data_IF_983226646432
#
_entry.id   IF_983226646432
#
_cell.length_a   1.000
_cell.length_b   1.000
_cell.length_c   1.000
_cell.angle_alpha   90.00
_cell.angle_beta   90.00
_cell.angle_gamma   90.00
#
_symmetry.space_group_name_H-M   'P 1'
#
loop_
_entity.id
_entity.type
_entity.pdbx_description
1 polymer ?
#
# COMPACT_ATOMS: atom_id res chain seq x y z
N UNK A 1 -2.84 4.80 -1.75
CA UNK A 1 -2.59 2.92 -2.03
C UNK A 1 -1.81 2.21 -0.72
N UNK A 2 -3.29 1.20 -0.23
CA UNK A 2 -2.33 1.19 1.29
C UNK A 2 -2.68 2.06 2.39
N UNK A 3 -4.35 1.86 2.69
CA UNK A 3 -5.01 3.18 3.56
C UNK A 3 -4.97 2.29 5.20
N UNK A 4 -4.82 1.42 5.46
CA UNK A 4 -5.51 0.66 6.79
C UNK A 4 -5.92 1.62 8.01
N UNK A 5 -4.83 2.45 8.03
CA UNK A 5 -4.92 3.04 9.27
C UNK A 5 -5.51 4.42 9.48
N UNK A 6 -5.54 5.44 8.18
CA UNK A 6 -5.95 6.48 7.42
C UNK A 6 -4.98 7.63 7.94
N UNK A 7 -4.04 7.58 9.04
CA UNK A 7 -3.32 8.41 10.03
C UNK A 7 -2.37 9.57 9.22
N UNK A 8 -2.17 8.92 8.61
CA UNK A 8 -1.22 10.04 7.46
C UNK A 8 -1.90 10.66 5.96
N UNK A 9 -2.99 10.05 6.17
CA UNK A 9 -3.79 11.02 5.26
C UNK A 9 -5.19 11.72 5.80
N UNK A 10 -5.31 12.00 6.37
CA UNK A 10 -6.57 12.52 7.86
C UNK A 10 -6.17 14.14 6.88
N UNK A 11 -7.86 14.55 6.99
CA UNK A 11 -7.68 15.31 6.33
C UNK A 11 -7.54 15.78 4.76
N UNK A 12 -7.41 14.96 4.35
CA UNK A 12 -7.31 14.95 2.68
C UNK A 12 -8.78 14.89 2.20
N UNK A 13 -9.52 15.50 2.03
CA UNK A 13 -10.86 15.63 1.12
C UNK A 13 -10.97 15.08 -0.61
N UNK A 14 -9.57 15.48 -1.13
CA UNK A 14 -9.41 15.39 -2.44
C UNK A 14 -8.65 14.35 -2.79
N UNK A 15 -8.42 12.81 -2.10
CA UNK A 15 -8.09 11.85 -2.96
C UNK A 15 -8.97 10.74 -3.26
N UNK A 16 -7.86 10.00 -3.96
CA UNK A 16 -8.65 8.65 -3.97
C UNK A 16 -7.44 7.71 -3.49
N UNK A 17 -8.70 7.06 -2.68
CA UNK A 17 -8.09 6.38 -1.22
C UNK A 17 -8.25 4.39 -2.26
N UNK A 18 -7.46 3.89 -1.94
CA UNK A 18 -7.53 2.12 -1.95
C UNK A 18 -6.91 1.65 -0.94
N UNK A 19 -8.05 0.87 -0.65
CA UNK A 19 -7.96 -0.30 0.35
C UNK A 19 -8.63 -1.35 0.62
N UNK A 20 -7.85 -2.92 -0.09
CA UNK A 20 -8.11 -4.59 -0.56
C UNK A 20 -8.85 -4.97 0.59
N UNK A 21 -8.57 -4.61 1.95
CA UNK A 21 -8.77 -5.23 3.12
C UNK A 21 -10.34 -4.37 3.18
N UNK A 22 -11.32 -4.71 3.57
CA UNK A 22 -13.36 -4.75 3.85
C UNK A 22 -13.05 -4.27 4.99
N UNK A 23 -12.69 -4.58 5.93
CA UNK A 23 -12.90 -4.07 7.18
C UNK A 23 -12.40 -2.70 7.54
N UNK A 24 -11.11 -2.94 7.06
CA UNK A 24 -10.49 -1.29 6.75
C UNK A 24 -11.07 -0.35 5.78
N UNK A 25 -11.91 -0.72 4.60
CA UNK A 25 -12.37 -0.19 3.93
C UNK A 25 -13.48 0.69 4.27
N UNK A 26 -14.11 -0.35 4.99
CA UNK A 26 -15.39 0.16 5.80
C UNK A 26 -15.22 1.29 6.79
N UNK A 27 -13.81 1.72 7.34
CA UNK A 27 -13.51 2.32 8.39
C UNK A 27 -13.00 4.08 7.74
N UNK A 28 -12.79 4.05 6.40
CA UNK A 28 -12.18 5.15 5.85
C UNK A 28 -13.03 6.01 5.85
N UNK A 29 -13.46 6.90 5.72
CA UNK A 29 -14.02 8.18 6.18
C UNK A 29 -15.35 8.75 4.60
N UNK A 30 -15.60 9.53 4.76
CA UNK A 30 -16.88 9.32 3.45
C UNK A 30 -15.78 10.29 2.33
N UNK A 31 -15.25 9.64 1.23
CA UNK A 31 -14.25 10.25 0.58
C UNK A 31 -14.26 9.18 -0.80
N UNK A 32 -13.73 9.49 -1.89
CA UNK A 32 -13.64 8.68 -2.99
C UNK A 32 -12.72 7.85 -2.75
N UNK A 33 -13.48 6.45 -2.22
CA UNK A 33 -12.69 5.19 -2.02
C UNK A 33 -12.76 3.50 -3.32
N UNK A 34 -11.93 2.83 -3.22
CA UNK A 34 -11.99 1.52 -4.16
C UNK A 34 -11.82 0.60 -3.47
N UNK A 35 -12.74 -0.18 -3.04
CA UNK A 35 -12.01 -1.44 -2.31
C UNK A 35 -11.70 -2.81 -3.22
N UNK A 36 -9.59 -2.37 -3.71
CA UNK A 36 -9.09 -3.26 -4.71
C UNK A 36 -7.79 -3.09 -3.89
N UNK A 37 -7.18 -3.92 -4.33
CA UNK A 37 -5.51 -3.84 -4.58
C UNK A 37 -4.74 -4.02 -5.46
N UNK A 38 -4.15 -2.94 -5.55
CA UNK A 38 -3.13 -2.61 -6.96
C UNK A 38 -1.72 -3.63 -7.28
N UNK A 39 -1.99 -3.75 -8.25
CA UNK A 39 -0.74 -4.74 -9.07
C UNK A 39 -0.76 -3.93 -9.98
N UNK A 40 0.61 -5.00 -10.72
CA UNK A 40 0.86 -4.97 -12.44
C UNK A 40 0.33 -5.44 -13.35
N UNK A 41 -0.95 -6.15 -12.50
CA UNK A 41 -2.16 -7.05 -13.55
C UNK A 41 -3.35 -7.13 -13.10
N UNK A 42 -4.56 -7.41 -13.93
CA UNK A 42 -5.76 -7.66 -13.38
C UNK A 42 -6.54 -9.24 -12.89
N UNK A 43 -7.17 -8.63 -12.15
CA UNK A 43 -7.24 -9.93 -11.68
C UNK A 43 -7.67 -10.44 -10.13
N UNK A 44 -7.22 -11.19 -9.47
CA UNK A 44 -7.90 -11.48 -8.21
C UNK A 44 -6.12 -12.09 -7.45
N UNK A 45 -5.90 -11.81 -6.06
CA UNK A 45 -5.10 -12.29 -4.85
C UNK A 45 -5.62 -12.62 -3.58
N UNK A 46 -5.04 -13.16 -3.17
CA UNK A 46 -5.17 -13.58 -1.55
C UNK A 46 -4.29 -12.10 -0.96
N UNK A 47 -4.73 -11.57 0.10
CA UNK A 47 -4.31 -10.92 0.78
C UNK A 47 -4.44 -11.10 2.52
N UNK A 48 -3.85 -11.58 3.03
CA UNK A 48 -3.19 -11.55 4.54
C UNK A 48 -3.15 -10.50 5.57
N UNK A 49 -4.42 -10.70 6.82
CA UNK A 49 -4.47 -9.86 7.42
C UNK A 49 -5.00 -9.77 8.82
N UNK A 50 -5.09 -9.06 9.62
CA UNK A 50 -5.56 -9.20 10.83
C UNK A 50 -6.71 -7.85 11.25
N UNK A 51 -8.11 -8.39 11.54
CA UNK A 51 -8.74 -7.28 11.75
C UNK A 51 -8.72 -6.11 12.31
N UNK A 52 -9.09 -5.15 12.51
CA UNK A 52 -9.03 -3.97 14.13
C UNK A 52 -9.47 -4.02 15.21
N UNK A 53 -10.97 -5.48 15.41
CA UNK A 53 -11.23 -5.84 16.33
C UNK A 53 -10.68 -6.62 16.97
N UNK A 54 -9.87 -7.96 16.15
CA UNK A 54 -8.90 -8.66 16.48
C UNK A 54 -7.77 -8.24 17.58
N UNK A 55 -7.08 -7.25 16.41
CA UNK A 55 -5.75 -6.46 17.65
C UNK A 55 -6.36 -5.86 18.61
N UNK A 56 -7.28 -5.05 18.84
CA UNK A 56 -7.76 -4.49 19.99
C UNK A 56 -8.32 -5.62 20.79
N UNK A 57 -9.03 -6.86 21.22
CA UNK A 57 -9.51 -7.51 21.68
C UNK A 57 -9.05 -8.27 22.19
N UNK A 58 -7.76 -8.63 21.47
CA UNK A 58 -6.23 -9.06 22.42
C UNK A 58 -4.91 -8.22 22.99
N UNK A 59 -5.73 -7.14 22.71
CA UNK A 59 -4.39 -6.01 23.07
C UNK A 59 -3.39 -5.97 22.31
N UNK A 60 -3.45 -6.39 21.27
CA UNK A 60 -2.31 -6.65 19.73
C UNK A 60 -1.03 -4.79 19.95
N UNK A 61 -0.24 -4.71 19.37
CA UNK A 61 0.59 -3.69 18.87
C UNK A 61 -0.59 -3.14 17.79
N UNK A 62 -0.92 -1.86 17.99
CA UNK A 62 -2.05 -0.60 16.81
C UNK A 62 -1.10 -0.86 15.39
N UNK A 63 0.64 -1.28 15.25
CA UNK A 63 1.38 -1.18 14.31
C UNK A 63 0.57 -2.07 13.02
N UNK A 64 0.20 -3.61 14.00
CA UNK A 64 -0.25 -4.49 12.76
C UNK A 64 -1.51 -3.98 12.62
N UNK A 65 -2.03 -3.14 12.49
CA UNK A 65 -2.89 -2.78 11.77
C UNK A 65 -2.72 -2.22 9.94
N UNK A 66 -1.19 -1.72 9.91
CA UNK A 66 -0.87 -1.80 8.71
C UNK A 66 0.10 -2.87 8.16
N UNK A 67 -0.35 -3.85 8.80
CA UNK A 67 0.67 -5.40 8.36
C UNK A 67 -0.26 -6.18 7.70
N UNK A 68 -1.20 -5.37 6.29
CA UNK A 68 -1.29 -6.02 5.24
C UNK A 68 -1.06 -6.59 4.25
N UNK A 69 -0.74 -8.26 4.10
CA UNK A 69 0.17 -8.20 2.84
C UNK A 69 -0.63 -9.35 1.84
N UNK A 70 -0.14 -9.00 0.37
CA UNK A 70 -0.55 -9.66 -0.78
C UNK A 70 0.26 -11.17 -0.64
N UNK A 71 -0.23 -12.13 -1.03
CA UNK A 71 0.34 -13.57 -1.09
C UNK A 71 1.11 -14.12 0.34
N UNK A 72 1.05 -13.73 1.02
CA UNK A 72 1.70 -14.35 2.50
C UNK A 72 1.56 -13.70 3.45
N UNK A 73 1.41 -13.87 4.96
CA UNK A 73 1.20 -13.22 6.01
C UNK A 73 2.12 -12.20 6.65
N UNK A 74 2.28 -10.96 6.86
CA UNK A 74 3.66 -10.08 6.83
C UNK A 74 4.53 -11.14 8.09
N UNK A 75 5.77 -11.08 8.13
CA UNK A 75 6.67 -11.89 9.09
C UNK A 75 6.85 -11.39 10.42
N UNK A 76 6.30 -9.93 10.73
CA UNK A 76 5.70 -9.38 11.80
C UNK A 76 5.35 -10.25 12.59
N UNK A 77 4.31 -10.04 11.85
CA UNK A 77 2.89 -10.61 12.53
C UNK A 77 2.98 -11.84 12.56
N UNK A 78 3.91 -12.32 12.29
CA UNK A 78 4.44 -14.27 12.37
C UNK A 78 5.03 -14.28 13.44
N UNK A 79 6.03 -13.19 13.59
CA UNK A 79 6.87 -13.23 14.49
C UNK A 79 5.89 -13.09 16.08
N UNK A 80 5.59 -11.88 15.81
CA UNK A 80 4.54 -11.43 17.21
C UNK A 80 3.77 -12.88 17.92
N UNK A 81 3.26 -13.41 16.79
CA UNK A 81 2.11 -14.50 17.42
C UNK A 81 2.79 -16.13 17.61
N UNK A 82 3.96 -16.12 17.46
CA UNK A 82 4.82 -16.69 18.28
C UNK A 82 5.66 -16.47 19.67
N UNK A 83 5.87 -15.27 19.48
CA UNK A 83 6.54 -15.04 21.01
C UNK A 83 5.43 -14.43 22.18
N UNK A 84 4.13 -14.55 21.38
CA UNK A 84 2.80 -13.99 22.47
C UNK A 84 2.44 -15.47 22.82
N UNK A 85 2.66 -16.75 22.16
CA UNK A 85 1.86 -18.09 22.52
C UNK A 85 0.49 -18.01 22.12
N UNK A 86 0.39 -16.91 20.93
CA UNK A 86 -1.29 -16.34 20.40
C UNK A 86 -1.20 -17.31 18.88
N UNK A 87 -2.13 -18.15 18.91
CA UNK A 87 -2.90 -18.97 18.16
C UNK A 87 -3.06 -17.74 16.30
N UNK A 88 -2.31 -18.69 15.17
CA UNK A 88 -2.56 -18.16 14.31
C UNK A 88 -3.97 -17.84 13.35
N UNK A 89 -5.01 -18.29 14.48
CA UNK A 89 -6.39 -17.84 13.94
C UNK A 89 -7.15 -16.52 13.99
N UNK A 90 -5.93 -15.94 14.62
CA UNK A 90 -6.84 -14.67 13.81
C UNK A 90 -5.72 -13.81 12.80
N UNK A 91 -5.16 -14.47 11.89
CA UNK A 91 -4.70 -13.78 10.44
C UNK A 91 -5.66 -13.98 9.94
N UNK A 92 -6.52 -13.56 9.37
CA UNK A 92 -7.43 -13.61 8.17
C UNK A 92 -6.92 -13.82 7.01
N UNK A 93 -7.64 -14.09 6.03
CA UNK A 93 -7.25 -14.24 4.38
C UNK A 93 -7.93 -14.17 3.61
N UNK A 94 -8.45 -12.69 2.67
CA UNK A 94 -9.29 -12.80 1.59
C UNK A 94 -8.93 -12.53 0.01
N UNK A 95 -9.62 -13.35 -0.45
CA UNK A 95 -9.50 -13.10 -1.72
C UNK A 95 -10.32 -11.47 -2.38
N UNK A 96 -9.44 -10.80 -2.72
CA UNK A 96 -9.53 -9.17 -3.56
C UNK A 96 -9.49 -9.29 -4.63
N UNK A 97 -9.99 -8.94 -5.52
CA UNK A 97 -9.59 -7.72 -6.96
C UNK A 97 -8.72 -7.24 -7.18
N UNK A 98 -7.79 -7.23 -7.62
CA UNK A 98 -6.41 -6.50 -8.29
C UNK A 98 -6.61 -5.58 -9.71
N UNK A 99 -6.60 -4.42 -9.42
CA UNK A 99 -6.26 -4.15 -10.64
C UNK A 99 -5.23 -2.83 -10.87
N UNK A 100 -4.32 -2.60 -11.99
CA UNK A 100 -3.44 -1.47 -12.28
C UNK A 100 -3.77 -0.38 -11.83
N UNK A 101 -2.45 0.26 -11.65
CA UNK A 101 -3.27 2.21 -11.23
C UNK A 101 -3.84 3.02 -12.57
N UNK A 102 -3.42 2.55 -13.72
CA UNK A 102 -3.76 3.22 -14.73
C UNK A 102 -5.59 2.72 -15.42
N UNK A 103 -6.05 1.51 -14.74
CA UNK A 103 -7.37 1.57 -14.91
C UNK A 103 -8.19 2.25 -13.87
N UNK A 104 -7.94 2.67 -12.75
CA UNK A 104 -8.27 3.27 -11.84
C UNK A 104 -8.29 4.99 -12.37
N UNK A 105 -6.94 5.22 -13.09
CA UNK A 105 -6.79 6.78 -13.70
C UNK A 105 -7.69 6.83 -14.60
N UNK A 106 -8.12 5.92 -15.74
CA UNK A 106 -8.98 5.88 -16.45
C UNK A 106 -10.52 6.25 -16.21
N UNK A 107 -11.05 5.08 -15.26
CA UNK A 107 -12.35 4.87 -14.37
C UNK A 107 -12.55 6.01 -13.78
N UNK A 108 -11.95 6.80 -12.70
CA UNK A 108 -12.15 8.00 -12.72
C UNK A 108 -11.49 9.44 -13.29
N UNK A 109 -11.32 9.17 -14.59
CA UNK A 109 -11.06 10.39 -15.43
C UNK A 109 -9.96 11.53 -14.62
N UNK A 110 -8.97 10.64 -14.12
CA UNK A 110 -7.62 11.59 -13.26
C UNK A 110 -6.97 12.22 -14.61
N UNK A 111 -7.39 13.35 -14.40
CA UNK A 111 -5.92 14.40 -15.59
C UNK A 111 -4.69 14.81 -14.86
N UNK A 112 -4.44 14.58 -13.48
CA UNK A 112 -3.25 15.26 -12.68
C UNK A 112 -3.37 14.38 -11.43
N UNK A 113 -2.23 13.95 -10.94
CA UNK A 113 -1.77 13.42 -9.68
C UNK A 113 -1.18 14.26 -8.81
N UNK A 114 -0.97 15.06 -8.20
CA UNK A 114 0.01 15.82 -6.89
C UNK A 114 0.59 15.12 -6.39
N UNK A 115 0.23 13.66 -5.74
CA UNK A 115 0.63 12.81 -4.62
C UNK A 115 0.32 11.77 -4.91
N UNK A 116 1.24 10.45 -5.44
CA UNK A 116 1.20 9.07 -5.31
C UNK A 116 1.67 8.98 -4.01
N UNK A 117 0.69 8.37 -2.89
CA UNK A 117 1.77 7.73 -1.90
C UNK A 117 1.16 6.18 -1.99
N UNK A 118 2.31 5.49 -1.64
CA UNK A 118 2.65 4.07 -1.95
C UNK A 118 2.52 3.59 -0.19
N UNK A 119 1.98 2.11 0.20
CA UNK A 119 2.10 1.38 1.21
C UNK A 119 1.59 0.35 1.48
N UNK A 120 2.30 -0.16 0.64
CA UNK A 120 1.79 -2.08 0.24
C UNK A 120 2.96 -3.30 1.04
N UNK A 121 3.63 -3.07 1.86
CA UNK A 121 4.30 -3.68 3.07
C UNK A 121 5.22 -4.59 1.50
N UNK A 122 6.16 -4.00 0.80
CA UNK A 122 7.08 -4.58 0.12
C UNK A 122 6.73 -5.18 -1.18
N UNK A 123 4.98 -4.18 -1.50
CA UNK A 123 4.77 -4.38 -2.96
C UNK A 123 4.82 -2.91 -3.68
N UNK A 124 5.28 -2.10 -3.38
CA UNK A 124 5.62 -0.81 -3.76
C UNK A 124 6.34 -0.96 -4.97
N UNK A 125 7.49 -0.99 -4.92
CA UNK A 125 8.18 -1.68 -6.37
C UNK A 125 7.73 -1.70 -7.81
N UNK A 126 6.41 -2.48 -7.39
CA UNK A 126 6.19 -3.43 -8.71
C UNK A 126 5.10 -2.72 -9.18
N UNK A 127 4.42 -2.08 -7.88
CA UNK A 127 3.04 -0.97 -7.98
C UNK A 127 4.23 0.27 -9.09
N UNK A 128 4.66 1.07 -8.62
CA UNK A 128 5.94 2.15 -9.06
C UNK A 128 6.44 1.24 -10.45
N UNK A 129 7.10 0.57 -11.20
CA UNK A 129 6.98 -0.06 -12.10
C UNK A 129 6.13 -0.09 -13.08
N UNK A 130 5.10 -0.53 -12.49
CA UNK A 130 3.68 -0.73 -13.47
C UNK A 130 3.12 1.06 -14.05
N UNK A 131 2.74 1.79 -13.39
CA UNK A 131 3.05 3.02 -13.23
C UNK A 131 3.94 3.99 -14.02
N UNK A 132 5.36 3.73 -13.78
CA UNK A 132 6.45 4.34 -14.86
C UNK A 132 5.87 3.74 -16.50
N UNK A 133 5.57 2.37 -16.19
CA UNK A 133 5.58 1.90 -17.86
C UNK A 133 4.38 1.65 -18.25
N UNK A 134 3.09 2.44 -17.70
CA UNK A 134 1.71 2.40 -18.23
C UNK A 134 1.03 3.64 -17.70
N UNK A 135 1.02 4.81 -17.31
CA UNK A 135 0.82 5.88 -16.84
C UNK A 135 1.38 6.73 -17.83
N UNK A 136 0.61 7.68 -18.42
CA UNK A 136 1.18 8.82 -18.94
C UNK A 136 1.52 10.41 -17.74
N UNK A 137 0.77 10.10 -16.80
CA UNK A 137 0.66 11.07 -16.23
C UNK A 137 0.95 10.58 -15.08
N UNK A 138 2.57 11.88 -15.15
CA UNK A 138 3.76 11.67 -13.75
C UNK A 138 2.86 12.26 -12.45
N UNK A 139 2.95 11.82 -11.67
CA UNK A 139 2.58 12.48 -10.04
C UNK A 139 3.86 13.35 -9.88
N UNK A 140 3.57 14.05 -9.50
CA UNK A 140 4.31 15.14 -8.93
C UNK A 140 4.98 14.96 -7.92
N UNK A 141 4.46 14.44 -6.81
CA UNK A 141 5.13 13.52 -5.84
C UNK A 141 4.95 12.20 -5.48
N UNK A 142 5.68 11.39 -5.29
CA UNK A 142 5.88 10.11 -4.91
C UNK A 142 6.32 9.71 -3.43
N UNK A 143 5.88 9.05 -3.05
CA UNK A 143 6.50 8.47 -1.48
C UNK A 143 5.91 6.62 -1.58
N UNK A 144 6.33 6.65 -1.02
CA UNK A 144 6.54 4.83 -1.05
C UNK A 144 7.72 3.97 -0.22
N UNK A 145 7.52 3.06 0.45
CA UNK A 145 8.48 2.84 1.70
C UNK A 145 9.74 2.22 0.90
N UNK A 146 10.52 2.51 2.06
CA UNK A 146 11.60 1.79 1.96
C UNK A 146 12.03 1.32 3.58
N UNK A 147 11.76 -0.10 4.15
CA UNK A 147 12.05 -0.56 5.12
C UNK A 147 12.66 -2.39 4.95
N UNK A 148 12.31 -2.91 5.91
CA UNK A 148 13.16 -4.19 6.30
C UNK A 148 12.61 -5.35 4.93
N UNK A 149 11.20 -4.62 4.67
CA UNK A 149 10.36 -5.85 3.92
C UNK A 149 10.86 -5.28 2.44
N UNK A 150 11.49 -3.97 1.91
CA UNK A 150 11.75 -3.77 0.77
C UNK A 150 12.65 -4.50 0.17
N UNK A 151 12.95 -5.09 -1.10
CA UNK A 151 13.73 -5.34 -1.53
C UNK A 151 14.86 -4.52 -1.81
N UNK A 152 16.31 -3.80 -1.88
CA UNK A 152 17.10 -2.80 -2.17
C UNK A 152 17.14 -3.05 -3.48
N UNK A 153 17.78 -4.01 -3.99
CA UNK A 153 17.77 -4.07 -5.40
C UNK A 153 16.86 -3.50 -6.65
N UNK A 154 15.30 -3.20 -5.98
CA UNK A 154 14.48 -2.93 -6.59
C UNK A 154 14.37 -1.93 -6.25
N UNK A 155 14.49 -1.41 -5.27
CA UNK A 155 14.55 0.41 -4.38
C UNK A 155 15.19 0.87 -5.86
N UNK A 156 16.72 0.11 -5.95
CA UNK A 156 17.74 1.08 -6.25
C UNK A 156 16.95 0.92 -7.97
N UNK A 157 16.72 0.21 -8.32
CA UNK A 157 16.20 -0.23 -9.81
C UNK A 157 15.21 0.69 -10.21
N UNK A 158 14.28 1.07 -9.24
CA UNK A 158 13.23 1.57 -9.35
C UNK A 158 13.17 3.41 -9.36
N UNK A 159 14.22 3.71 -8.18
CA UNK A 159 14.88 4.91 -8.27
C UNK A 159 15.79 5.68 -9.24
N UNK A 160 16.30 4.49 -10.09
CA UNK A 160 17.13 4.82 -11.03
C UNK A 160 16.13 5.37 -12.14
N UNK A 161 15.01 4.42 -12.50
CA UNK A 161 14.13 4.76 -13.26
C UNK A 161 13.23 6.40 -13.18
N UNK A 162 13.03 6.44 -11.83
CA UNK A 162 12.82 7.75 -11.48
C UNK A 162 13.24 9.42 -12.07
N UNK A 163 14.63 8.90 -11.76
CA UNK A 163 15.61 10.03 -12.28
C UNK A 163 15.77 10.36 -13.13
N UNK A 164 15.63 9.04 -14.25
CA UNK A 164 16.00 8.99 -15.79
C UNK A 164 14.43 10.25 -15.94
N UNK A 165 13.08 9.85 -15.20
CA UNK A 165 12.30 10.68 -15.50
C UNK A 165 11.98 12.36 -14.91
N UNK A 166 12.99 12.24 -14.55
CA UNK A 166 13.27 14.05 -13.77
C UNK A 166 13.20 14.16 -12.29
N UNK A 167 13.06 12.87 -11.70
CA UNK A 167 12.14 12.97 -10.29
C UNK A 167 13.79 13.52 -9.39
N UNK A 168 13.89 14.13 -8.61
CA UNK A 168 14.95 14.13 -6.93
C UNK A 168 14.64 13.29 -5.57
N UNK A 169 15.07 12.71 -5.31
CA UNK A 169 14.93 11.57 -4.59
C UNK A 169 15.29 12.28 -2.84
N UNK A 170 14.64 12.03 -1.86
CA UNK A 170 15.15 12.31 -0.39
C UNK A 170 14.81 11.14 0.15
N UNK A 171 15.51 10.67 1.09
CA UNK A 171 15.59 9.26 1.60
C UNK A 171 15.18 9.73 2.75
N UNK A 172 14.47 9.19 3.68
CA UNK A 172 14.00 9.20 4.84
C UNK A 172 13.81 7.74 6.04
N UNK A 173 13.94 7.77 7.37
CA UNK A 173 13.44 6.75 7.83
C UNK A 173 12.13 5.56 7.90
N UNK A 174 12.48 5.21 6.29
CA UNK A 174 11.27 4.11 6.21
C UNK A 174 10.91 4.73 4.93
N UNK A 175 10.76 5.77 4.19
CA UNK A 175 10.25 6.07 2.96
C UNK A 175 11.28 6.75 1.86
N UNK A 176 10.91 6.45 0.53
CA UNK A 176 11.52 7.26 -0.65
C UNK A 176 10.87 8.35 -0.65
N UNK A 177 10.83 9.83 -0.57
CA UNK A 177 9.95 10.77 -1.14
C UNK A 177 11.20 11.10 -2.59
N UNK A 178 10.16 11.23 -3.48
CA UNK A 178 10.33 11.44 -5.18
C UNK A 178 9.57 13.27 -5.54
N UNK A 179 10.19 13.80 -6.26
CA UNK A 179 9.73 15.11 -6.38
C UNK A 179 10.49 15.59 -7.72
N UNK A 180 9.09 15.90 -8.68
CA UNK A 180 9.51 16.29 -9.85
C UNK A 180 9.59 17.51 -9.92
#
# INVERSE_FOLDING_TARGET
IGTSNFRTMAGKKDGLFIEPVKSYFDSLPDCRKENVAISDFEGEAIIFYMRPEDIDNHKLPQWLKGCNMMGEPHPSMLKLLKEESKGFSIIRCDKVKVVRIKSLIDKHKIKKIEMLKIDTEGHDCIILNDVLDTVDILPRIIQFENNDLSNQKEIEAVTKRLKERGYRMQYTKGDVICRL
#
